data_IF_664612318565
#
_entry.id   IF_664612318565
#
_cell.length_a   1.000
_cell.length_b   1.000
_cell.length_c   1.000
_cell.angle_alpha   90.00
_cell.angle_beta   90.00
_cell.angle_gamma   90.00
#
_symmetry.space_group_name_H-M   'P 1'
#
loop_
_entity.id
_entity.type
_entity.pdbx_description
1 polymer ?
#
# COMPACT_ATOMS: atom_id res chain seq x y z
N UNK A 1 0.89 1.86 25.90
CA UNK A 1 1.51 0.67 25.58
C UNK A 1 0.23 -0.01 24.64
N UNK A 2 0.49 -0.25 23.50
CA UNK A 2 -0.20 -0.85 22.04
C UNK A 2 0.03 -2.53 22.05
N UNK A 3 -1.11 -2.78 22.10
CA UNK A 3 -0.35 -4.37 21.50
C UNK A 3 -1.41 -4.89 20.52
N UNK A 4 -0.76 -5.55 19.09
CA UNK A 4 -0.78 -6.16 18.10
C UNK A 4 -0.83 -7.35 18.31
N UNK A 5 -1.79 -8.05 17.49
CA UNK A 5 -1.82 -9.75 17.30
C UNK A 5 -1.58 -9.58 15.98
N UNK A 6 -0.53 -10.45 15.83
CA UNK A 6 -0.47 -10.40 13.88
C UNK A 6 0.41 -11.76 13.66
N UNK A 7 -0.35 -12.80 14.62
CA UNK A 7 0.09 -14.37 14.61
C UNK A 7 -1.13 -14.75 13.75
N UNK A 8 -0.28 -15.77 12.44
CA UNK A 8 -1.05 -16.12 11.21
C UNK A 8 -0.99 -15.41 9.97
N UNK A 9 -0.48 -13.92 10.47
CA UNK A 9 -1.06 -12.76 9.04
C UNK A 9 0.32 -13.00 8.34
N UNK A 10 -0.11 -12.91 6.84
CA UNK A 10 1.00 -12.59 6.11
C UNK A 10 1.70 -11.74 5.24
N UNK A 11 2.79 -11.79 5.32
CA UNK A 11 3.54 -10.51 4.71
C UNK A 11 2.73 -9.56 3.57
N UNK A 12 2.57 -8.21 4.05
CA UNK A 12 3.09 -7.26 5.06
C UNK A 12 2.52 -7.22 6.03
N UNK A 13 0.93 -7.80 6.21
CA UNK A 13 0.27 -7.14 7.29
C UNK A 13 0.78 -7.16 8.35
N UNK A 14 1.74 -7.93 9.61
CA UNK A 14 2.34 -7.58 10.55
C UNK A 14 2.81 -6.58 10.59
N UNK A 15 3.41 -6.09 9.50
CA UNK A 15 4.45 -4.61 9.40
C UNK A 15 3.33 -3.47 9.65
N UNK A 16 2.69 -3.50 8.58
CA UNK A 16 1.28 -2.03 8.47
C UNK A 16 0.31 -2.20 10.21
N UNK A 17 -0.12 -3.74 10.59
CA UNK A 17 -0.83 -3.46 11.89
C UNK A 17 0.41 -2.63 13.08
N UNK A 18 1.66 -3.35 12.68
CA UNK A 18 2.26 -2.42 13.59
C UNK A 18 2.51 -0.46 13.58
N UNK A 19 2.55 -0.37 12.07
CA UNK A 19 2.62 0.73 11.99
C UNK A 19 1.74 1.51 12.45
N UNK A 20 0.65 1.13 11.90
CA UNK A 20 -0.88 1.63 12.95
C UNK A 20 -0.75 2.06 13.89
N UNK A 21 -0.74 1.22 14.66
CA UNK A 21 -0.87 1.23 16.38
C UNK A 21 0.26 2.10 16.67
N UNK A 22 1.54 2.08 16.07
CA UNK A 22 2.27 2.97 16.52
C UNK A 22 1.93 4.79 15.96
N UNK A 23 1.20 4.90 15.06
CA UNK A 23 0.65 6.42 14.80
C UNK A 23 -0.73 6.74 15.99
N UNK A 24 -1.47 5.35 16.55
CA UNK A 24 -2.57 5.57 17.54
C UNK A 24 -1.83 5.75 18.96
N UNK A 25 0.03 6.00 18.90
CA UNK A 25 0.25 6.45 20.36
C UNK A 25 0.22 7.81 20.47
N UNK A 26 0.03 8.79 19.18
CA UNK A 26 0.24 10.04 19.32
C UNK A 26 1.04 10.45 19.61
N UNK A 27 2.56 10.05 19.76
CA UNK A 27 3.15 10.48 21.12
C UNK A 27 4.67 9.41 21.77
N UNK A 28 5.66 9.56 22.12
CA UNK A 28 5.95 8.66 22.92
C UNK A 28 5.37 7.57 23.45
N UNK A 29 5.94 6.14 23.46
CA UNK A 29 5.30 5.07 23.65
C UNK A 29 5.96 3.97 23.44
N UNK A 30 5.48 2.71 23.43
CA UNK A 30 5.59 1.31 23.23
C UNK A 30 4.84 0.28 22.81
N UNK A 31 4.89 -0.20 21.51
CA UNK A 31 4.34 -1.02 20.95
C UNK A 31 4.52 -2.61 20.97
N UNK A 32 3.99 -3.42 21.36
CA UNK A 32 4.02 -5.07 21.77
C UNK A 32 3.17 -5.41 19.94
N UNK A 33 4.22 -6.04 19.37
CA UNK A 33 3.40 -6.97 18.39
C UNK A 33 4.14 -8.23 18.47
N UNK A 34 3.04 -9.32 18.29
CA UNK A 34 3.43 -11.04 18.26
C UNK A 34 3.16 -11.38 17.12
N UNK A 35 3.81 -11.98 16.45
CA UNK A 35 4.02 -12.77 15.43
C UNK A 35 4.45 -13.99 15.41
N UNK A 36 4.72 -14.87 14.06
CA UNK A 36 4.61 -16.79 14.43
C UNK A 36 5.73 -17.21 13.53
N UNK A 37 6.51 -16.36 12.85
CA UNK A 37 7.94 -16.34 12.13
C UNK A 37 8.49 -15.52 12.18
N UNK A 38 9.79 -16.00 11.64
CA UNK A 38 11.29 -15.41 11.77
C UNK A 38 11.33 -14.31 10.94
N UNK A 39 10.95 -14.29 9.45
CA UNK A 39 10.82 -13.48 8.53
C UNK A 39 10.04 -12.03 9.11
N UNK A 40 9.00 -12.33 9.69
CA UNK A 40 7.60 -11.10 10.11
C UNK A 40 8.98 -10.87 11.19
N UNK A 41 9.53 -10.97 12.41
CA UNK A 41 10.65 -10.74 13.11
C UNK A 41 11.32 -9.43 12.57
N UNK A 42 12.12 -10.53 11.54
CA UNK A 42 12.93 -9.36 10.89
C UNK A 42 12.35 -8.36 10.01
N UNK A 43 11.43 -7.99 9.72
CA UNK A 43 10.75 -7.25 8.50
C UNK A 43 10.56 -6.04 10.08
N UNK A 44 10.08 -6.36 10.80
CA UNK A 44 9.84 -5.11 11.85
C UNK A 44 10.89 -4.60 12.64
N UNK A 45 11.99 -5.43 12.83
CA UNK A 45 13.22 -5.05 13.18
C UNK A 45 13.66 -4.05 12.29
N UNK A 46 13.78 -4.22 10.90
CA UNK A 46 14.57 -3.83 9.74
C UNK A 46 12.98 -2.43 9.55
N UNK A 47 11.65 -2.38 9.69
CA UNK A 47 10.85 -1.30 9.53
C UNK A 47 11.49 -0.15 11.20
N UNK A 48 11.76 -0.97 12.49
CA UNK A 48 12.14 0.10 13.87
C UNK A 48 13.71 0.84 13.28
N UNK A 49 14.55 0.15 12.92
CA UNK A 49 15.65 1.01 12.54
C UNK A 49 15.66 1.54 11.31
N UNK A 50 14.91 1.37 10.34
CA UNK A 50 14.48 2.88 9.78
C UNK A 50 14.18 3.86 9.92
N UNK A 51 13.12 4.01 10.93
CA UNK A 51 12.23 4.81 11.65
C UNK A 51 12.88 5.33 13.07
N UNK A 52 14.24 4.96 13.21
CA UNK A 52 14.92 5.29 14.50
C UNK A 52 14.30 4.98 15.57
N UNK A 53 13.42 3.96 16.07
CA UNK A 53 12.63 3.54 16.70
C UNK A 53 13.51 2.64 17.84
N UNK A 54 13.43 2.19 18.85
CA UNK A 54 13.86 1.32 20.26
C UNK A 54 13.49 0.21 19.31
N UNK A 55 13.76 -1.18 19.28
CA UNK A 55 13.50 -2.57 18.90
C UNK A 55 14.24 -3.54 20.04
N UNK A 56 13.02 -4.39 20.51
CA UNK A 56 13.75 -5.63 21.30
C UNK A 56 12.75 -6.46 20.81
N UNK A 57 13.31 -7.71 20.33
CA UNK A 57 12.63 -8.91 20.06
C UNK A 57 13.54 -10.11 21.22
N UNK A 58 11.89 -10.63 21.76
CA UNK A 58 11.75 -12.07 22.20
C UNK A 58 11.10 -13.17 21.65
N UNK A 59 11.68 -14.49 21.81
CA UNK A 59 11.41 -15.62 21.39
C UNK A 59 10.39 -16.52 22.37
N UNK A 60 8.96 -16.39 22.67
CA UNK A 60 8.09 -16.77 23.65
C UNK A 60 8.05 -18.38 23.74
N UNK A 61 8.16 -18.91 22.49
CA UNK A 61 7.64 -20.37 22.33
C UNK A 61 8.25 -20.71 20.82
N UNK A 62 8.21 -21.78 20.31
CA UNK A 62 8.76 -22.50 19.21
C UNK A 62 8.40 -21.70 17.72
N UNK A 63 6.88 -20.94 18.08
CA UNK A 63 6.29 -20.19 17.08
C UNK A 63 5.66 -18.86 17.03
N UNK A 64 6.45 -18.36 18.49
CA UNK A 64 5.87 -17.40 19.26
C UNK A 64 6.83 -16.45 19.08
N UNK A 65 7.11 -15.19 18.17
CA UNK A 65 7.84 -14.04 18.87
C UNK A 65 7.00 -13.12 19.32
N UNK A 66 7.70 -12.19 20.38
CA UNK A 66 7.21 -10.73 20.68
C UNK A 66 8.26 -9.68 20.05
N UNK A 67 7.50 -8.66 19.57
CA UNK A 67 8.57 -7.61 19.29
C UNK A 67 8.25 -6.29 20.02
N UNK A 68 8.75 -5.93 20.50
CA UNK A 68 8.58 -4.32 21.30
C UNK A 68 9.48 -3.17 21.18
N UNK A 69 8.61 -2.34 20.21
CA UNK A 69 8.92 -1.17 19.57
C UNK A 69 8.96 0.16 20.88
N UNK A 70 9.80 1.16 20.89
CA UNK A 70 9.63 2.01 21.84
C UNK A 70 10.10 3.42 20.97
N UNK A 71 8.97 4.31 20.75
CA UNK A 71 9.20 5.41 20.16
C UNK A 71 9.63 6.30 21.00
N UNK A 72 10.68 7.52 20.65
CA UNK A 72 10.75 8.06 21.42
C UNK A 72 10.02 9.36 20.98
N UNK A 73 9.89 10.55 22.03
CA UNK A 73 9.06 11.81 21.72
C UNK A 73 10.23 12.54 20.72
N UNK A 74 11.33 12.13 20.51
CA UNK A 74 11.86 12.79 19.13
C UNK A 74 11.28 12.19 17.90
N UNK A 75 11.66 10.93 18.00
CA UNK A 75 10.67 10.17 16.68
C UNK A 75 9.57 10.21 15.87
N UNK A 76 8.88 10.68 17.29
CA UNK A 76 7.09 10.26 17.34
C UNK A 76 7.06 12.14 16.73
N UNK A 77 7.65 13.03 16.96
CA UNK A 77 7.45 14.35 15.87
C UNK A 77 8.34 14.45 14.62
N UNK A 78 8.93 12.96 14.17
CA UNK A 78 9.18 13.39 12.83
C UNK A 78 8.29 12.41 12.24
N UNK A 79 7.52 11.35 12.86
CA UNK A 79 5.86 10.79 12.44
C UNK A 79 5.67 11.52 12.18
N UNK A 80 4.91 12.53 12.99
CA UNK A 80 4.14 13.67 13.02
C UNK A 80 3.90 14.69 12.00
N UNK A 81 5.00 14.58 11.76
CA UNK A 81 5.35 16.29 10.76
C UNK A 81 4.87 15.61 9.54
N UNK A 82 5.04 14.30 9.28
CA UNK A 82 4.39 13.44 8.26
C UNK A 82 2.62 13.59 7.20
N UNK A 83 2.19 13.90 8.49
CA UNK A 83 0.60 14.21 8.52
C UNK A 83 -0.51 14.90 8.92
N UNK A 84 0.25 16.10 8.77
CA UNK A 84 -0.41 17.11 8.64
C UNK A 84 -0.01 18.54 7.49
N UNK A 85 -0.80 18.30 6.49
CA UNK A 85 -1.37 19.27 5.61
C UNK A 85 -2.85 18.85 5.46
N UNK A 86 -3.46 18.94 6.38
CA UNK A 86 -5.39 19.10 5.82
C UNK A 86 -6.13 20.81 6.27
N UNK A 87 -6.62 20.83 5.21
CA UNK A 87 -7.85 21.34 4.47
C UNK A 87 -7.41 23.26 4.43
N UNK A 88 -8.25 23.42 3.58
CA UNK A 88 -9.05 24.35 3.06
C UNK A 88 -9.88 24.08 1.74
N UNK A 89 -11.09 24.06 1.45
CA UNK A 89 -11.89 24.02 0.55
C UNK A 89 -11.90 25.11 -0.39
N UNK A 90 -11.60 25.26 -1.72
CA UNK A 90 -12.03 26.25 -2.91
C UNK A 90 -12.16 25.62 -4.26
N UNK A 91 -12.91 25.35 -4.69
CA UNK A 91 -13.10 25.13 -6.43
C UNK A 91 -11.93 26.05 -7.26
N UNK A 92 -11.11 24.68 -7.90
CA UNK A 92 -10.34 25.20 -9.02
C UNK A 92 -9.88 23.85 -9.52
N UNK A 93 -9.29 23.54 -10.63
CA UNK A 93 -9.23 22.31 -11.22
C UNK A 93 -7.73 21.67 -10.77
N UNK A 94 -7.85 20.53 -10.78
CA UNK A 94 -7.01 19.89 -10.23
C UNK A 94 -5.65 19.49 -10.52
N UNK A 95 -4.95 20.85 -10.16
CA UNK A 95 -3.51 20.69 -9.99
C UNK A 95 -3.24 20.08 -8.54
N UNK A 96 -2.03 19.38 -8.50
CA UNK A 96 -1.16 18.58 -7.61
C UNK A 96 -1.11 19.56 -6.61
N UNK A 97 -1.16 19.57 -5.27
CA UNK A 97 -0.72 20.66 -4.42
C UNK A 97 1.03 20.81 -4.41
N UNK A 98 1.38 22.02 -4.50
CA UNK A 98 2.98 22.14 -4.97
C UNK A 98 3.47 21.42 -3.44
N UNK A 99 4.55 20.03 -4.54
CA UNK A 99 5.32 19.32 -3.31
C UNK A 99 4.94 18.15 -3.46
N UNK A 100 4.04 17.67 -3.48
CA UNK A 100 3.68 16.05 -4.32
C UNK A 100 3.64 15.35 -5.69
N UNK A 101 4.74 14.43 -5.45
CA UNK A 101 5.43 14.00 -6.82
C UNK A 101 4.20 13.41 -7.21
N UNK A 102 3.98 13.46 -8.73
CA UNK A 102 2.98 13.16 -9.77
C UNK A 102 3.84 11.39 -10.16
N UNK A 103 2.98 10.83 -8.89
CA UNK A 103 3.61 8.84 -9.18
C UNK A 103 2.70 8.37 -9.77
N UNK A 104 2.74 7.49 -11.29
CA UNK A 104 2.00 6.61 -11.25
C UNK A 104 2.53 4.89 -11.10
N UNK A 105 1.35 4.64 -11.06
CA UNK A 105 1.53 2.63 -10.99
C UNK A 105 0.86 2.35 -11.97
N UNK A 106 1.87 1.04 -12.45
CA UNK A 106 1.13 0.35 -13.41
C UNK A 106 0.97 -1.03 -13.23
N UNK A 107 0.08 -1.61 -13.74
CA UNK A 107 0.09 -2.60 -13.16
C UNK A 107 -0.50 -3.51 -14.93
N UNK A 108 0.35 -4.14 -15.29
CA UNK A 108 -0.04 -4.64 -17.03
C UNK A 108 -0.11 -6.15 -16.57
N UNK A 109 -0.21 -7.22 -15.70
CA UNK A 109 -0.06 -8.29 -15.18
C UNK A 109 -1.14 -8.60 -14.15
N UNK A 110 -1.43 -9.71 -14.16
CA UNK A 110 -2.97 -10.51 -13.20
C UNK A 110 -1.34 -10.96 -12.12
N UNK A 111 -0.06 -11.21 -11.71
CA UNK A 111 1.09 -11.49 -11.13
C UNK A 111 2.05 -10.14 -10.97
N UNK A 112 2.98 -10.43 -10.07
CA UNK A 112 4.49 -10.05 -9.76
C UNK A 112 5.50 -10.61 -10.72
N UNK A 113 6.29 -10.01 -11.30
CA UNK A 113 7.28 -10.47 -11.59
C UNK A 113 6.85 -11.99 -12.84
N UNK A 114 7.84 -12.97 -13.08
CA UNK A 114 7.86 -14.15 -14.27
C UNK A 114 8.12 -15.49 -13.66
N UNK A 115 8.27 -15.51 -12.51
CA UNK A 115 8.07 -16.66 -11.70
C UNK A 115 6.86 -17.34 -11.97
N UNK A 116 6.79 -18.08 -10.59
CA UNK A 116 6.01 -19.35 -10.17
C UNK A 116 4.75 -18.14 -9.86
N UNK A 117 3.13 -18.79 -11.17
CA UNK A 117 2.02 -17.86 -11.08
C UNK A 117 1.67 -17.70 -9.59
N UNK A 118 1.14 -18.45 -9.00
CA UNK A 118 0.49 -18.28 -7.55
C UNK A 118 1.48 -17.38 -6.86
N UNK A 119 2.55 -17.62 -6.74
CA UNK A 119 3.49 -16.49 -6.18
C UNK A 119 3.52 -15.48 -6.33
N UNK A 120 3.57 -15.09 -7.71
CA UNK A 120 3.06 -13.48 -8.49
C UNK A 120 1.55 -12.88 -8.44
N UNK A 121 1.10 -13.65 -7.80
CA UNK A 121 -0.34 -13.10 -7.58
C UNK A 121 -0.71 -12.80 -6.10
N UNK A 122 -0.01 -13.88 -5.32
CA UNK A 122 0.22 -13.28 -3.76
C UNK A 122 1.15 -12.09 -3.64
N UNK A 123 1.81 -12.42 -4.33
CA UNK A 123 2.90 -11.19 -4.68
C UNK A 123 2.33 -9.28 -5.19
N UNK A 124 1.41 -9.78 -5.79
CA UNK A 124 0.92 -8.33 -6.62
C UNK A 124 -0.19 -7.93 -5.62
N UNK A 125 -1.14 -8.75 -4.64
CA UNK A 125 -2.04 -8.87 -3.38
C UNK A 125 -1.56 -7.81 -3.15
N UNK A 126 -0.16 -8.71 -2.12
CA UNK A 126 0.48 -7.71 -1.08
C UNK A 126 1.32 -6.23 -1.43
N UNK A 127 1.40 -6.34 -2.82
CA UNK A 127 1.93 -5.20 -3.12
C UNK A 127 0.70 -4.07 -3.13
N UNK A 128 -0.32 -4.35 -3.69
CA UNK A 128 -1.44 -3.23 -3.64
C UNK A 128 -1.92 -3.20 -2.46
N UNK A 129 -2.12 -4.11 -1.66
CA UNK A 129 -1.98 -3.98 0.06
C UNK A 129 -1.14 -3.19 0.61
N UNK A 130 -0.19 -3.48 0.55
CA UNK A 130 0.98 -2.65 1.03
C UNK A 130 1.17 -0.72 -0.09
N UNK A 131 0.38 -0.57 -1.38
CA UNK A 131 0.30 0.42 -1.50
C UNK A 131 -0.73 1.58 -0.56
N UNK A 132 -1.95 0.76 -0.66
CA UNK A 132 -3.10 1.52 -0.14
C UNK A 132 -2.53 1.74 1.46
N UNK A 133 -1.44 1.41 2.62
CA UNK A 133 -0.94 1.60 3.31
C UNK A 133 -0.03 2.33 3.72
N UNK A 134 0.71 3.60 2.46
CA UNK A 134 1.71 4.12 2.26
C UNK A 134 0.77 5.03 2.94
N UNK A 135 1.99 6.23 3.38
CA UNK A 135 2.10 7.91 3.72
C UNK A 135 1.43 8.63 2.50
N UNK A 136 2.72 8.48 1.36
CA UNK A 136 2.54 8.74 0.02
C UNK A 136 1.91 8.41 -0.71
N UNK A 137 0.41 8.16 -0.88
CA UNK A 137 -0.26 7.50 -2.68
C UNK A 137 0.41 7.94 -3.75
N UNK A 138 0.45 7.07 -4.36
CA UNK A 138 0.22 7.56 -5.94
C UNK A 138 -1.11 8.56 -6.47
N UNK A 139 -0.59 9.25 -7.20
CA UNK A 139 -1.54 9.73 -8.25
C UNK A 139 -2.52 9.26 -8.77
N UNK A 140 -1.76 8.04 -9.46
CA UNK A 140 -2.99 7.37 -10.12
C UNK A 140 -2.24 5.64 -10.43
N UNK A 141 -2.98 4.83 -10.75
CA UNK A 141 -3.01 3.46 -10.78
C UNK A 141 -3.98 3.17 -12.23
N UNK A 142 -3.05 2.76 -12.89
CA UNK A 142 -3.26 2.32 -14.52
C UNK A 142 -3.19 0.80 -14.64
N UNK A 143 -4.27 0.37 -15.35
CA UNK A 143 -4.19 -1.07 -15.50
C UNK A 143 -4.60 -1.33 -17.09
N UNK A 144 -3.91 -2.52 -17.54
CA UNK A 144 -4.05 -2.98 -18.67
C UNK A 144 -3.43 -4.41 -18.86
N UNK A 145 -3.59 -5.24 -19.76
CA UNK A 145 -3.49 -6.13 -20.48
C UNK A 145 -3.89 -7.04 -19.43
N UNK A 146 -3.45 -8.03 -18.90
CA UNK A 146 -3.98 -9.29 -17.57
C UNK A 146 -4.56 -7.98 -16.32
N UNK A 147 -3.62 -6.78 -16.27
CA UNK A 147 -4.31 -6.07 -15.60
C UNK A 147 -5.36 -5.58 -14.95
N UNK A 148 -5.83 -5.77 -16.24
CA UNK A 148 -7.63 -5.25 -15.91
C UNK A 148 -8.74 -5.96 -14.97
N UNK A 149 -7.91 -7.66 -14.96
CA UNK A 149 -8.78 -8.29 -13.84
C UNK A 149 -8.70 -7.99 -12.46
N UNK A 150 -7.72 -7.16 -12.19
CA UNK A 150 -7.42 -7.01 -10.66
C UNK A 150 -8.52 -5.65 -10.63
N UNK A 151 -8.78 -5.15 -11.52
CA UNK A 151 -10.52 -4.13 -11.03
C UNK A 151 -11.42 -4.68 -10.95
N UNK A 152 -11.65 -5.92 -11.84
CA UNK A 152 -13.06 -6.74 -12.04
C UNK A 152 -13.34 -7.66 -10.96
N UNK A 153 -14.74 -7.84 -11.11
CA UNK A 153 -15.44 -9.18 -10.14
C UNK A 153 -13.80 -10.58 -9.75
N UNK A 154 -14.16 -10.97 -8.58
CA UNK A 154 -13.38 -11.68 -8.19
C UNK A 154 -11.99 -11.27 -7.98
N UNK A 155 -11.63 -10.42 -7.96
CA UNK A 155 -10.24 -10.20 -7.80
C UNK A 155 -10.23 -9.86 -6.24
N UNK A 156 -9.19 -10.50 -5.28
CA UNK A 156 -8.80 -10.02 -4.01
C UNK A 156 -8.01 -8.82 -3.71
N UNK A 157 -8.28 -7.86 -4.38
CA UNK A 157 -7.72 -6.62 -4.14
C UNK A 157 -8.53 -5.63 -4.48
N UNK A 158 -10.06 -5.81 -4.79
CA UNK A 158 -10.77 -4.92 -4.92
C UNK A 158 -10.96 -3.84 -3.81
N UNK A 159 -10.76 -4.75 -2.67
CA UNK A 159 -11.54 -3.45 -1.54
C UNK A 159 -10.01 -2.55 -1.29
N UNK A 160 -8.71 -3.11 -0.82
CA UNK A 160 -7.83 -2.53 -1.38
C UNK A 160 -7.65 -1.23 -2.22
N UNK A 161 -8.23 -1.60 -3.47
CA UNK A 161 -8.20 -0.25 -4.79
C UNK A 161 -9.60 0.73 -4.12
N UNK A 162 -10.58 0.19 -3.97
CA UNK A 162 -11.63 1.12 -3.44
C UNK A 162 -11.26 1.67 -1.85
N UNK A 163 -10.46 1.84 -1.56
CA UNK A 163 -9.58 2.00 -0.12
C UNK A 163 -8.58 2.89 -0.69
N UNK A 164 -7.96 3.15 -1.72
CA UNK A 164 -6.87 4.13 -2.84
C UNK A 164 -7.47 4.99 -3.23
N UNK A 165 -9.15 4.60 -3.81
CA UNK A 165 -9.94 5.53 -4.82
C UNK A 165 -10.44 6.69 -3.76
N UNK A 166 -11.14 6.24 -2.54
CA UNK A 166 -12.06 6.99 -1.75
C UNK A 166 -10.71 7.66 -0.94
N UNK A 167 -9.18 7.83 -1.45
CA UNK A 167 -8.51 8.26 -0.78
C UNK A 167 -7.62 9.83 -1.38
N UNK A 168 -8.58 9.87 -2.89
CA UNK A 168 -8.24 10.43 -4.46
C UNK A 168 -7.30 9.87 -5.08
N UNK A 169 -6.71 8.82 -4.91
CA UNK A 169 -6.37 8.03 -6.31
C UNK A 169 -7.25 7.23 -7.32
N UNK A 170 -6.35 8.60 -8.54
CA UNK A 170 -7.26 7.44 -9.87
C UNK A 170 -7.19 6.50 -10.30
N UNK A 171 -7.98 5.26 -10.42
CA UNK A 171 -7.89 4.35 -11.07
C UNK A 171 -8.21 4.16 -12.82
N UNK A 172 -7.69 3.50 -13.44
CA UNK A 172 -7.68 3.82 -14.51
C UNK A 172 -7.39 2.41 -15.18
N UNK A 173 -8.96 1.65 -15.91
CA UNK A 173 -8.60 0.70 -16.73
C UNK A 173 -8.59 0.50 -18.34
N UNK A 174 -8.14 0.18 -19.38
CA UNK A 174 -7.57 0.25 -20.69
C UNK A 174 -9.21 -0.67 -21.19
N UNK A 175 -9.94 0.06 -21.68
CA UNK A 175 -10.98 -0.36 -22.28
C UNK A 175 -11.05 -1.43 -23.18
N UNK A 176 -9.74 -1.16 -24.12
CA UNK A 176 -9.65 -2.61 -25.14
C UNK A 176 -9.26 -4.00 -24.15
N UNK A 177 -8.95 -3.79 -22.93
CA UNK A 177 -8.08 -5.33 -22.61
C UNK A 177 -9.45 -5.53 -21.42
N UNK A 178 -10.25 -4.35 -21.34
CA UNK A 178 -11.61 -4.90 -20.64
C UNK A 178 -12.47 -5.72 -21.66
N UNK A 179 -12.93 -5.05 -23.40
CA UNK A 179 -13.51 -5.75 -24.02
C UNK A 179 -12.52 -7.07 -24.49
N UNK A 180 -11.39 -7.26 -24.60
CA UNK A 180 -10.80 -8.58 -24.93
C UNK A 180 -10.72 -9.63 -24.13
N UNK A 181 -10.98 -9.61 -22.92
CA UNK A 181 -10.94 -10.32 -22.09
C UNK A 181 -12.54 -10.51 -21.52
N UNK A 182 -13.76 -10.10 -22.50
CA UNK A 182 -14.95 -9.86 -21.69
C UNK A 182 -15.40 -9.67 -20.35
N UNK A 183 -14.56 -8.44 -20.12
CA UNK A 183 -15.16 -7.93 -18.53
C UNK A 183 -15.57 -6.41 -18.43
N UNK A 184 -16.20 -5.90 -19.43
CA UNK A 184 -16.71 -5.14 -19.30
C UNK A 184 -17.54 -4.31 -18.11
N UNK A 185 -18.83 -4.88 -18.03
CA UNK A 185 -19.72 -5.58 -17.01
C UNK A 185 -18.88 -5.80 -15.57
N UNK A 186 -18.02 -6.40 -15.69
CA UNK A 186 -17.31 -7.04 -14.24
C UNK A 186 -16.48 -6.00 -14.07
N UNK A 187 -16.24 -4.82 -14.21
CA UNK A 187 -15.68 -3.49 -13.43
C UNK A 187 -16.25 -3.35 -12.12
N UNK A 188 -15.36 -3.03 -11.20
CA UNK A 188 -16.28 -2.67 -9.67
C UNK A 188 -15.50 -1.73 -8.95
N UNK A 189 -14.32 -1.14 -9.60
CA UNK A 189 -13.56 -0.25 -9.01
C UNK A 189 -12.90 0.52 -10.34
N UNK A 190 -12.59 2.00 -10.04
CA UNK A 190 -11.81 2.65 -11.24
C UNK A 190 -12.88 2.85 -12.04
N UNK A 191 -12.51 4.08 -13.27
CA UNK A 191 -12.71 3.80 -14.97
C UNK A 191 -12.29 3.15 -15.64
N UNK A 192 -12.93 3.47 -16.98
CA UNK A 192 -12.49 2.75 -17.93
C UNK A 192 -11.70 3.90 -18.70
N UNK A 193 -10.50 3.80 -19.50
CA UNK A 193 -9.75 4.58 -20.32
C UNK A 193 -9.40 3.99 -21.27
N UNK A 194 -8.63 5.01 -22.17
CA UNK A 194 -7.72 4.41 -23.38
C UNK A 194 -6.49 4.35 -23.48
N UNK A 195 -5.91 4.06 -24.23
CA UNK A 195 -4.05 4.14 -24.54
C UNK A 195 -3.78 5.38 -24.61
N UNK A 196 -4.21 6.47 -25.22
CA UNK A 196 -3.74 7.82 -25.63
C UNK A 196 -3.20 8.50 -24.13
N UNK A 197 -4.91 7.99 -23.16
CA UNK A 197 -4.82 9.11 -21.96
C UNK A 197 -3.59 8.03 -20.89
N UNK A 198 -3.55 6.52 -21.08
CA UNK A 198 -2.43 5.69 -20.25
C UNK A 198 -0.72 6.63 -20.96
N UNK A 199 -0.87 6.96 -22.27
CA UNK A 199 0.79 7.46 -21.97
C UNK A 199 0.83 9.02 -21.76
N UNK A 200 -0.53 9.67 -22.35
CA UNK A 200 -0.47 10.90 -21.13
C UNK A 200 -0.04 11.07 -20.03
N UNK A 201 -0.72 10.19 -18.62
CA UNK A 201 -0.51 9.74 -17.47
C UNK A 201 0.97 9.29 -17.27
N UNK A 202 1.48 8.77 -18.33
CA UNK A 202 3.04 7.82 -18.37
C UNK A 202 4.42 8.83 -17.94
N UNK A 203 3.74 9.75 -19.73
CA UNK A 203 4.85 11.04 -20.01
C UNK A 203 4.58 12.32 -18.73
N UNK A 204 3.86 12.06 -18.59
CA UNK A 204 3.57 13.22 -17.30
C UNK A 204 4.42 13.13 -15.80
N UNK A 205 4.38 11.65 -15.43
CA UNK A 205 4.54 11.28 -14.28
C UNK A 205 6.20 11.74 -13.66
N UNK A 206 6.06 12.02 -12.37
CA UNK A 206 7.52 12.02 -12.02
C UNK A 206 8.45 10.62 -11.84
N UNK A 207 7.39 10.05 -11.51
CA UNK A 207 7.55 8.78 -11.04
C UNK A 207 7.01 7.67 -11.67
N UNK A 208 7.29 6.50 -12.54
CA UNK A 208 6.49 5.31 -12.02
C UNK A 208 7.19 4.26 -11.46
N UNK A 209 5.81 3.33 -11.31
CA UNK A 209 6.30 2.16 -10.80
C UNK A 209 5.47 1.25 -10.97
N UNK A 210 5.98 0.14 -11.17
CA UNK A 210 6.09 -1.20 -12.32
C UNK A 210 6.30 -2.12 -11.83
N UNK A 211 5.24 -2.83 -11.16
CA UNK A 211 5.78 -4.30 -10.20
C UNK A 211 5.98 -5.21 -10.95
#
# INVERSE_FOLDING_TARGET
MIKVNAIGDACPIPVVKTKNAIRELQGAGSVETLVDNEIAVQNLTKMAVQKGFGVHSEKISENEYKITMTVSAEAAQVAANSAVASVEEENCPVTAPPGRKNTVVVISSDQMGTGEEELGKTLLKGFIYALSQQDDLPTTILFYNKGAFITCEESASIEDLKSLEAQGVEILTCGTCLNFYGLPEKLQVGEVTNMYVIVEKMTQADLIVKP
#
